data_IF_058304196815
#
_entry.id   IF_058304196815
#
_cell.length_a   1.000
_cell.length_b   1.000
_cell.length_c   1.000
_cell.angle_alpha   90.00
_cell.angle_beta   90.00
_cell.angle_gamma   90.00
#
_symmetry.space_group_name_H-M   'P 1'
#
loop_
_entity.id
_entity.type
_entity.pdbx_description
1 polymer ?
#
# COMPACT_ATOMS: atom_id res chain seq x y z
N UNK A 1 -1.33 -25.93 -8.96
CA UNK A 1 -2.13 -25.57 -7.61
C UNK A 1 -1.53 -24.88 -6.84
N UNK A 2 -1.08 -23.18 -7.25
CA UNK A 2 -0.37 -22.53 -5.93
C UNK A 2 -1.00 -22.34 -4.89
N UNK A 3 -0.24 -22.95 -3.87
CA UNK A 3 -1.33 -22.85 -2.57
C UNK A 3 -1.51 -21.36 -2.51
N UNK A 4 -2.65 -20.68 -1.58
CA UNK A 4 -3.31 -19.57 -1.40
C UNK A 4 -2.39 -18.83 -0.86
N UNK A 5 -1.85 -17.79 -1.20
CA UNK A 5 -0.86 -16.59 -1.44
C UNK A 5 -1.80 -15.78 -2.20
N UNK A 6 -2.95 -14.82 -1.25
CA UNK A 6 -3.27 -13.73 -1.17
C UNK A 6 -2.94 -12.86 -1.45
N UNK A 7 -1.23 -13.10 -1.00
CA UNK A 7 -0.36 -11.80 -0.78
C UNK A 7 0.96 -12.28 -1.74
N UNK A 8 1.30 -10.81 -3.01
CA UNK A 8 2.92 -11.30 -3.37
C UNK A 8 3.62 -10.31 -3.16
N UNK A 9 5.19 -10.67 -2.10
CA UNK A 9 6.10 -9.78 -1.97
C UNK A 9 7.24 -9.82 -3.08
N UNK A 10 7.58 -8.47 -3.53
CA UNK A 10 8.59 -8.20 -4.50
C UNK A 10 9.44 -7.13 -3.97
N UNK A 11 10.68 -7.43 -3.99
CA UNK A 11 11.71 -6.57 -3.91
C UNK A 11 12.21 -5.81 -4.64
N UNK A 12 12.17 -4.51 -4.64
CA UNK A 12 12.75 -4.07 -5.58
C UNK A 12 13.84 -2.75 -5.46
N UNK A 13 14.60 -3.09 -6.11
CA UNK A 13 15.88 -2.16 -6.61
C UNK A 13 15.57 -0.94 -7.43
N UNK A 14 16.90 -0.51 -7.91
CA UNK A 14 16.97 0.42 -8.72
C UNK A 14 17.35 -0.04 -10.03
N UNK A 15 17.39 -1.29 -10.74
CA UNK A 15 17.59 -2.26 -11.35
C UNK A 15 16.27 -2.71 -12.23
N UNK A 16 16.72 -3.26 -14.04
CA UNK A 16 15.65 -3.61 -14.90
C UNK A 16 14.80 -4.84 -14.72
N UNK A 17 15.19 -5.55 -13.43
CA UNK A 17 14.72 -6.92 -13.17
C UNK A 17 13.85 -6.72 -12.16
N UNK A 18 13.95 -5.89 -11.30
CA UNK A 18 13.06 -5.17 -10.20
C UNK A 18 11.83 -4.51 -10.84
N UNK A 19 11.94 -3.24 -11.94
CA UNK A 19 11.20 -3.17 -12.94
C UNK A 19 10.49 -3.74 -13.52
N UNK A 20 10.77 -5.06 -14.38
CA UNK A 20 9.99 -5.82 -14.80
C UNK A 20 9.40 -6.57 -14.48
N UNK A 21 9.60 -6.79 -12.86
CA UNK A 21 9.10 -7.98 -12.45
C UNK A 21 7.61 -6.88 -11.26
N UNK A 22 7.85 -5.96 -11.39
CA UNK A 22 6.78 -5.00 -10.98
C UNK A 22 6.29 -5.08 -11.82
N UNK A 23 5.95 -4.69 -13.44
CA UNK A 23 5.51 -4.29 -14.57
C UNK A 23 4.59 -5.82 -14.30
N UNK A 24 5.38 -6.99 -14.50
CA UNK A 24 4.56 -8.12 -14.87
C UNK A 24 3.59 -8.26 -13.68
N UNK A 25 3.77 -7.79 -12.38
CA UNK A 25 2.74 -7.53 -11.37
C UNK A 25 1.63 -7.10 -11.09
N UNK A 26 1.74 -5.26 -11.84
CA UNK A 26 0.67 -4.85 -12.29
C UNK A 26 0.10 -5.34 -13.71
N UNK A 27 0.33 -6.24 -14.25
CA UNK A 27 -0.24 -6.89 -15.44
C UNK A 27 -0.79 -7.70 -15.30
N UNK A 28 -1.49 -8.66 -13.83
CA UNK A 28 -2.56 -9.38 -13.09
C UNK A 28 -3.94 -8.77 -13.30
N UNK A 29 -4.30 -9.35 -13.33
CA UNK A 29 -5.89 -9.19 -12.87
C UNK A 29 -6.46 -9.40 -11.58
N UNK A 30 -7.23 -8.35 -10.67
CA UNK A 30 -7.24 -8.83 -9.34
C UNK A 30 -8.66 -9.08 -9.24
N UNK A 31 -9.71 -9.84 -9.08
CA UNK A 31 -10.65 -10.61 -8.68
C UNK A 31 -11.17 -9.90 -7.61
N UNK A 32 -11.90 -9.01 -7.44
CA UNK A 32 -12.88 -8.50 -5.89
C UNK A 32 -12.26 -8.43 -4.80
N UNK A 33 -11.90 -7.87 -3.68
CA UNK A 33 -11.89 -8.24 -2.24
C UNK A 33 -10.32 -7.69 -1.54
N UNK A 34 -10.36 -6.56 -1.23
CA UNK A 34 -9.13 -5.82 -0.98
C UNK A 34 -8.86 -6.22 0.69
N UNK A 35 -8.18 -7.93 0.87
CA UNK A 35 -7.38 -7.18 2.43
C UNK A 35 -5.76 -6.47 2.71
N UNK A 36 -6.09 -5.72 3.37
CA UNK A 36 -5.17 -4.46 3.69
C UNK A 36 -4.24 -5.20 5.17
N UNK A 37 -4.95 -5.86 5.87
CA UNK A 37 -4.33 -6.31 6.46
C UNK A 37 -3.39 -7.54 6.93
N UNK A 38 -3.19 -8.28 5.96
CA UNK A 38 -2.46 -9.19 5.52
C UNK A 38 -0.87 -8.79 5.27
N UNK A 39 -0.87 -7.80 4.12
CA UNK A 39 0.19 -6.89 3.78
C UNK A 39 0.99 -5.93 4.78
N UNK A 40 -0.17 -5.16 5.68
CA UNK A 40 0.41 -4.56 6.69
C UNK A 40 0.77 -5.21 7.74
N UNK A 41 0.66 -6.66 8.12
CA UNK A 41 1.13 -7.13 9.05
C UNK A 41 2.52 -7.95 8.78
N UNK A 42 2.57 -8.41 7.32
CA UNK A 42 4.06 -8.58 6.82
C UNK A 42 4.77 -7.75 6.95
N UNK A 43 4.13 -6.56 6.28
CA UNK A 43 5.22 -5.23 6.65
C UNK A 43 5.48 -4.70 8.02
N UNK A 44 4.78 -4.55 8.89
CA UNK A 44 5.23 -4.61 10.49
C UNK A 44 6.33 -5.90 10.85
N UNK A 45 6.08 -6.84 10.76
CA UNK A 45 7.62 -8.10 10.61
C UNK A 45 8.49 -7.65 10.23
N UNK A 46 8.44 -7.06 8.92
CA UNK A 46 9.58 -6.58 8.23
C UNK A 46 10.51 -5.05 8.59
N UNK A 47 9.61 -4.36 9.48
CA UNK A 47 10.19 -3.44 10.07
C UNK A 47 11.02 -3.93 11.40
N UNK A 48 10.76 -5.08 12.10
CA UNK A 48 11.93 -5.91 12.82
C UNK A 48 13.12 -6.11 12.37
N UNK A 49 13.67 -6.43 11.08
CA UNK A 49 14.25 -6.92 10.80
C UNK A 49 15.13 -5.63 10.64
N UNK A 50 16.32 -5.83 11.00
CA UNK A 50 17.52 -4.34 11.27
C UNK A 50 17.76 -3.62 9.41
N UNK A 51 17.61 -4.58 8.20
CA UNK A 51 17.87 -3.89 7.44
C UNK A 51 16.67 -2.97 7.07
N UNK A 52 15.49 -3.27 7.64
CA UNK A 52 14.50 -2.15 7.82
C UNK A 52 13.76 -1.62 8.73
N UNK A 53 14.75 -1.24 9.97
CA UNK A 53 14.30 -0.72 10.92
C UNK A 53 13.53 0.57 11.09
N UNK A 54 13.91 1.48 9.93
CA UNK A 54 13.61 2.55 9.92
C UNK A 54 13.14 3.02 8.79
N UNK A 55 12.29 1.96 7.73
CA UNK A 55 12.07 2.33 6.91
C UNK A 55 10.20 2.36 7.09
N UNK A 56 9.82 3.36 6.57
CA UNK A 56 8.12 3.76 6.29
C UNK A 56 7.63 2.89 5.27
N UNK A 57 6.19 3.09 5.60
CA UNK A 57 5.17 2.42 4.61
C UNK A 57 4.25 3.06 3.95
N UNK A 58 4.53 3.17 2.80
CA UNK A 58 3.73 3.31 1.41
C UNK A 58 2.13 2.44 0.84
N UNK A 59 1.19 2.69 1.41
CA UNK A 59 0.02 2.42 0.90
C UNK A 59 -0.61 3.20 0.04
N UNK A 60 -0.90 2.16 -1.61
CA UNK A 60 -1.57 2.62 -2.81
C UNK A 60 -2.80 1.91 -3.01
N UNK A 61 -3.73 2.52 -2.77
CA UNK A 61 -5.12 2.45 -3.49
C UNK A 61 -6.27 3.22 -3.44
N UNK A 62 -7.04 2.72 -4.27
CA UNK A 62 -8.51 3.54 -4.50
C UNK A 62 -9.51 3.84 -3.58
N UNK A 63 -9.07 3.48 -2.19
CA UNK A 63 -9.67 3.27 -1.00
C UNK A 63 -11.16 2.07 -0.88
N UNK A 64 -11.41 1.58 -1.71
CA UNK A 64 -11.78 0.19 -1.09
C UNK A 64 -11.73 -0.44 -0.96
N UNK A 65 -11.17 -0.71 0.61
CA UNK A 65 -10.84 -1.67 1.64
C UNK A 65 -11.76 -1.60 2.57
N UNK A 66 -11.77 -2.70 3.19
CA UNK A 66 -12.62 -3.16 4.37
C UNK A 66 -12.00 -2.25 5.82
N UNK A 67 -13.01 -2.65 6.88
CA UNK A 67 -12.64 -1.77 7.81
C UNK A 67 -11.05 -2.42 8.29
N UNK A 68 -9.99 -2.35 8.95
CA UNK A 68 -9.11 -2.98 9.34
C UNK A 68 -9.18 -3.81 10.89
N UNK A 69 -8.24 -4.68 11.05
CA UNK A 69 -8.48 -5.33 12.63
C UNK A 69 -7.87 -4.29 13.18
N UNK A 70 -8.80 -4.09 14.25
CA UNK A 70 -7.86 -3.35 15.52
C UNK A 70 -6.97 -3.45 16.09
N UNK A 71 -6.38 -4.84 15.97
CA UNK A 71 -4.74 -5.21 16.37
C UNK A 71 -3.56 -4.72 15.49
N UNK A 72 -4.37 -4.42 14.11
CA UNK A 72 -3.26 -3.85 13.34
C UNK A 72 -2.95 -2.47 13.38
N UNK A 73 -4.13 -1.95 13.48
CA UNK A 73 -4.36 -0.51 13.93
C UNK A 73 -3.23 0.02 15.22
N UNK A 74 -3.79 -0.80 16.12
CA UNK A 74 -2.68 -0.99 17.55
C UNK A 74 -1.40 -0.93 17.08
N UNK A 75 -0.88 -2.12 16.14
CA UNK A 75 0.54 -2.91 15.81
C UNK A 75 1.25 -1.17 15.20
N UNK A 76 0.29 -0.57 14.13
CA UNK A 76 0.86 0.73 13.31
C UNK A 76 1.24 1.71 14.42
N UNK A 77 0.11 1.91 15.38
CA UNK A 77 0.62 2.97 16.57
C UNK A 77 1.38 2.99 17.24
N UNK A 78 1.87 1.92 17.91
CA UNK A 78 2.90 1.23 18.40
C UNK A 78 3.86 1.45 17.70
N UNK A 79 4.27 1.04 16.59
CA UNK A 79 5.02 0.62 15.56
C UNK A 79 5.90 2.68 15.29
N UNK A 80 4.79 3.16 15.65
CA UNK A 80 4.70 4.96 15.03
C UNK A 80 5.33 5.17 16.22
N UNK A 81 5.35 4.78 17.57
CA UNK A 81 5.76 5.42 18.40
C UNK A 81 6.65 5.42 19.31
N UNK A 82 7.22 3.69 18.64
CA UNK A 82 8.48 3.15 19.20
C UNK A 82 9.80 3.44 18.89
N UNK A 83 9.18 2.89 16.63
CA UNK A 83 10.02 2.76 15.92
C UNK A 83 10.42 4.40 14.85
N UNK A 84 9.35 5.19 14.93
CA UNK A 84 9.48 6.43 14.70
C UNK A 84 8.65 6.17 12.83
N UNK A 85 7.59 4.96 12.75
CA UNK A 85 7.08 4.48 11.70
C UNK A 85 5.95 5.50 11.23
N UNK A 86 6.39 5.96 10.19
CA UNK A 86 5.44 6.72 9.43
C UNK A 86 4.12 6.00 8.44
N UNK A 87 2.87 5.92 8.74
CA UNK A 87 2.15 5.16 7.31
C UNK A 87 2.00 6.21 6.10
N UNK A 88 1.99 6.40 4.55
CA UNK A 88 1.70 7.07 3.96
C UNK A 88 0.78 6.39 3.13
N UNK A 89 -0.44 7.24 2.60
CA UNK A 89 -1.50 6.77 2.01
C UNK A 89 -1.59 7.60 1.10
N UNK A 90 -1.37 6.93 -0.45
CA UNK A 90 -1.48 7.17 -1.80
C UNK A 90 -2.66 6.66 -2.19
N UNK A 91 -3.60 7.30 -2.03
CA UNK A 91 -5.13 7.50 -2.61
C UNK A 91 -5.49 7.95 -3.54
N UNK A 92 -5.85 7.09 -4.87
CA UNK A 92 -6.41 7.10 -6.70
C UNK A 92 -8.07 7.46 -6.41
N UNK A 93 -8.51 8.07 -6.00
CA UNK A 93 -10.07 8.54 -5.66
C UNK A 93 -10.37 9.61 -5.46
N UNK A 94 -11.53 9.91 -4.79
CA UNK A 94 -12.23 11.38 -5.00
C UNK A 94 -12.53 11.79 -3.27
N UNK A 95 -12.69 10.43 -2.34
CA UNK A 95 -12.77 10.83 -1.34
C UNK A 95 -12.17 9.28 -0.39
N UNK A 96 -11.36 9.79 0.71
CA UNK A 96 -10.32 9.57 1.66
C UNK A 96 -11.42 8.71 2.82
N UNK A 97 -11.54 7.20 2.71
CA UNK A 97 -11.89 6.31 3.59
C UNK A 97 -11.98 6.36 5.14
N UNK A 98 -12.64 6.05 6.24
CA UNK A 98 -12.32 6.00 7.85
C UNK A 98 -11.60 5.26 7.39
N UNK A 99 -10.95 3.76 7.04
CA UNK A 99 -10.06 2.82 7.37
C UNK A 99 -8.83 3.53 6.63
N UNK A 100 -8.76 4.20 5.53
CA UNK A 100 -7.29 4.60 5.64
C UNK A 100 -7.05 5.70 6.60
N UNK A 101 -7.91 6.89 7.07
CA UNK A 101 -7.63 7.56 7.99
C UNK A 101 -7.03 7.08 9.33
N UNK A 102 -7.62 5.53 9.49
CA UNK A 102 -7.45 4.85 10.74
C UNK A 102 -5.52 4.31 10.79
N UNK A 103 -5.75 3.72 9.24
CA UNK A 103 -4.12 3.14 8.83
C UNK A 103 -2.98 4.16 8.80
N UNK A 104 -3.48 5.27 7.99
CA UNK A 104 -2.32 6.42 7.52
C UNK A 104 -2.12 7.30 8.53
N UNK A 105 -0.44 8.13 9.11
CA UNK A 105 -0.05 8.95 9.62
C UNK A 105 -0.72 10.12 8.98
N UNK A 106 -0.33 10.09 7.19
CA UNK A 106 -1.00 10.95 6.43
C UNK A 106 -1.29 10.19 5.29
N UNK A 107 -2.44 10.89 4.69
CA UNK A 107 -3.38 10.80 3.47
C UNK A 107 -3.14 11.50 2.08
N UNK A 108 -2.33 10.98 1.25
CA UNK A 108 -2.21 12.01 -0.03
C UNK A 108 -3.00 11.81 -1.21
N UNK A 109 -4.01 12.78 -1.65
CA UNK A 109 -4.76 12.21 -2.89
C UNK A 109 -5.00 12.24 -4.31
N UNK A 110 -4.32 11.59 -4.63
CA UNK A 110 -4.55 11.80 -6.45
C UNK A 110 -5.86 12.08 -7.03
N UNK A 111 -5.72 13.32 -7.85
CA UNK A 111 -7.28 13.51 -8.40
C UNK A 111 -7.02 13.05 -9.52
N UNK A 112 -5.91 13.74 -10.27
CA UNK A 112 -6.13 13.84 -12.06
C UNK A 112 -4.50 13.52 -12.22
N UNK A 113 -4.62 12.89 -13.45
CA UNK A 113 -3.77 12.51 -14.49
C UNK A 113 -2.93 13.90 -15.21
N UNK A 114 -3.66 14.86 -15.29
CA UNK A 114 -3.31 15.99 -15.56
C UNK A 114 -2.52 16.91 -14.70
N UNK A 115 -2.09 16.46 -13.49
CA UNK A 115 -0.96 16.84 -12.70
C UNK A 115 0.30 16.58 -13.07
N UNK A 116 -0.16 15.53 -13.68
CA UNK A 116 1.77 14.46 -14.24
C UNK A 116 1.67 15.17 -16.04
N UNK A 117 3.07 15.52 -15.75
CA UNK A 117 3.46 16.08 -17.02
C UNK A 117 2.96 14.90 -18.23
N UNK A 118 2.68 15.22 -19.19
CA UNK A 118 2.29 14.54 -20.55
C UNK A 118 1.05 13.75 -20.01
N UNK A 119 0.55 13.41 -18.87
CA UNK A 119 -0.80 12.94 -18.28
C UNK A 119 -2.08 12.79 -18.96
N UNK A 120 -3.36 12.20 -18.91
CA UNK A 120 -4.37 12.83 -19.44
C UNK A 120 -5.47 12.00 -18.95
N UNK A 121 -6.57 12.71 -18.45
CA UNK A 121 -7.21 11.90 -17.77
C UNK A 121 -8.62 11.14 -18.60
N UNK A 122 -8.47 9.71 -18.89
CA UNK A 122 -8.84 9.26 -19.47
C UNK A 122 -10.43 8.85 -18.68
N UNK A 123 -11.07 9.34 -19.14
CA UNK A 123 -12.37 9.40 -18.64
C UNK A 123 -13.06 7.82 -19.19
N UNK A 124 -13.46 6.49 -18.91
CA UNK A 124 -14.21 5.99 -19.25
C UNK A 124 -15.49 6.17 -19.03
N UNK A 125 -16.40 6.21 -20.20
CA UNK A 125 -17.64 6.29 -20.43
C UNK A 125 -18.48 5.89 -20.40
#
# INVERSE_FOLDING_TARGET
MFPDREVQELELKVDVDSLDSLLAFLSCSFSGGTDVDAPLKLSLERLAKAEWSQADILMVTDGEIPNPDDKIVEAIRRANTELGLEVHGLLVASQVSEAMRRLCTDVHVFKSWTAVPGGQDFMYS
#
